data_IF_123338735753
#
_entry.id   IF_123338735753
#
_cell.length_a   1.000
_cell.length_b   1.000
_cell.length_c   1.000
_cell.angle_alpha   90.00
_cell.angle_beta   90.00
_cell.angle_gamma   90.00
#
_symmetry.space_group_name_H-M   'P 1'
#
loop_
_entity.id
_entity.type
_entity.pdbx_description
1 polymer ?
#
# COMPACT_ATOMS: atom_id res chain seq x y z
N UNK A 1 6.57 14.50 -9.24
CA UNK A 1 5.72 15.47 -7.85
C UNK A 1 4.64 14.49 -7.94
N UNK A 2 4.17 14.09 -6.78
CA UNK A 2 2.75 13.41 -6.68
C UNK A 2 1.74 14.52 -7.06
N UNK A 3 0.97 14.50 -8.02
CA UNK A 3 -0.50 15.50 -7.95
C UNK A 3 -1.46 15.14 -7.20
N UNK A 4 -1.41 14.61 -6.02
CA UNK A 4 -2.96 13.89 -5.48
C UNK A 4 -2.77 14.05 -3.88
N UNK A 5 -3.35 14.58 -3.75
CA UNK A 5 -3.59 15.20 -2.29
C UNK A 5 -4.01 13.59 -1.23
N UNK A 6 -3.11 13.29 -0.52
CA UNK A 6 -3.23 12.13 0.09
C UNK A 6 -3.82 11.96 1.42
N UNK A 7 -3.79 13.17 1.77
CA UNK A 7 -4.58 13.45 3.01
C UNK A 7 -5.98 13.75 3.02
N UNK A 8 -6.55 13.88 1.62
CA UNK A 8 -8.09 13.90 1.35
C UNK A 8 -8.32 12.08 0.48
N UNK A 9 -7.13 11.29 0.36
CA UNK A 9 -7.48 10.17 -1.20
C UNK A 9 -6.80 9.01 -0.01
N UNK A 10 -6.43 8.83 1.16
CA UNK A 10 -6.27 8.01 2.49
C UNK A 10 -7.26 8.06 3.28
N UNK A 11 -7.98 6.82 3.50
CA UNK A 11 -9.26 6.61 4.43
C UNK A 11 -9.13 6.30 5.12
N UNK A 12 -8.28 4.74 5.56
CA UNK A 12 -7.36 4.71 7.01
C UNK A 12 -6.37 4.10 6.95
N UNK A 13 -5.79 3.86 7.96
CA UNK A 13 -4.71 2.90 8.34
C UNK A 13 -4.86 1.85 9.57
N UNK A 14 -4.50 0.85 9.51
CA UNK A 14 -4.83 -0.09 10.81
C UNK A 14 -3.42 -1.33 11.10
N UNK A 15 -3.07 -1.19 12.58
CA UNK A 15 -2.42 -2.35 12.43
C UNK A 15 -3.07 -2.95 13.94
N UNK A 16 -3.22 -4.62 13.30
CA UNK A 16 -3.88 -5.45 14.40
C UNK A 16 -2.98 -7.20 14.33
N UNK A 17 -3.59 -7.65 14.99
CA UNK A 17 -2.83 -9.07 15.39
C UNK A 17 -3.24 -10.16 13.99
N UNK A 18 -2.31 -10.89 13.61
CA UNK A 18 -2.41 -12.38 12.75
C UNK A 18 -3.71 -13.01 13.08
N UNK A 19 -4.49 -13.63 12.09
CA UNK A 19 -5.68 -14.59 12.80
C UNK A 19 -6.47 -14.36 13.65
N UNK A 20 -6.61 -13.05 14.34
CA UNK A 20 -8.04 -12.31 15.41
C UNK A 20 -8.24 -11.33 15.01
N UNK A 21 -9.29 -10.72 15.91
CA UNK A 21 -10.00 -9.56 15.49
C UNK A 21 -9.10 -8.39 16.37
N UNK A 22 -8.15 -8.78 16.65
CA UNK A 22 -6.75 -7.64 17.70
C UNK A 22 -6.86 -6.34 16.83
N UNK A 23 -7.05 -5.16 17.52
CA UNK A 23 -6.97 -4.43 16.70
C UNK A 23 -5.87 -3.13 17.91
N UNK A 24 -4.30 -3.22 17.58
CA UNK A 24 -3.22 -2.11 18.06
C UNK A 24 -3.47 -0.88 17.60
N UNK A 25 -3.84 -0.14 16.50
CA UNK A 25 -3.84 0.85 15.93
C UNK A 25 -5.21 1.55 14.56
N UNK A 26 -5.88 2.16 14.89
CA UNK A 26 -6.36 2.61 14.16
C UNK A 26 -6.85 3.99 13.43
N UNK A 27 -5.68 4.56 12.62
CA UNK A 27 -6.13 5.81 12.14
C UNK A 27 -6.92 6.23 11.09
N UNK A 28 -8.12 6.96 10.90
CA UNK A 28 -8.91 7.10 10.27
C UNK A 28 -9.42 8.60 9.56
N UNK A 29 -8.95 8.81 8.33
CA UNK A 29 -9.61 10.05 7.77
C UNK A 29 -10.51 10.87 8.13
N UNK A 30 -10.19 12.29 8.42
CA UNK A 30 -12.03 13.01 8.39
C UNK A 30 -12.70 13.15 7.31
N UNK A 31 -11.85 12.74 5.97
CA UNK A 31 -12.68 12.46 4.70
C UNK A 31 -13.81 11.68 4.50
N UNK A 32 -13.28 10.08 5.57
CA UNK A 32 -14.14 9.46 5.43
C UNK A 32 -15.12 9.06 6.08
N UNK A 33 -15.83 8.61 6.22
CA UNK A 33 -17.49 9.09 6.93
C UNK A 33 -17.88 7.23 7.24
N UNK A 34 -17.08 6.33 6.06
CA UNK A 34 -17.65 5.10 6.55
C UNK A 34 -16.77 4.42 7.78
N UNK A 35 -17.45 3.41 8.32
CA UNK A 35 -16.78 2.46 9.37
C UNK A 35 -15.87 1.23 8.54
N UNK A 36 -14.27 1.34 8.89
CA UNK A 36 -13.54 0.12 8.05
C UNK A 36 -13.91 -1.08 8.53
N UNK A 37 -14.39 -0.88 9.69
CA UNK A 37 -14.45 -2.20 10.39
C UNK A 37 -14.42 -3.60 9.61
N UNK A 38 -15.44 -3.76 8.97
CA UNK A 38 -15.30 -5.14 7.45
C UNK A 38 -13.96 -5.15 6.49
N UNK A 39 -13.98 -4.17 5.99
CA UNK A 39 -12.24 -3.94 5.65
C UNK A 39 -11.19 -4.07 6.14
N UNK A 40 -11.07 -3.89 7.63
CA UNK A 40 -10.07 -4.48 7.95
C UNK A 40 -10.33 -6.06 8.55
N UNK A 41 -11.28 -6.92 8.96
CA UNK A 41 -11.68 -8.04 9.00
C UNK A 41 -11.00 -8.95 8.25
N UNK A 42 -11.21 -8.75 6.71
CA UNK A 42 -11.06 -9.41 5.51
C UNK A 42 -9.23 -9.22 5.50
N UNK A 43 -8.44 -8.61 6.06
CA UNK A 43 -6.89 -8.63 5.94
C UNK A 43 -6.22 -9.17 7.07
N UNK A 44 -7.47 -9.82 7.96
CA UNK A 44 -6.60 -10.06 9.01
C UNK A 44 -6.06 -11.95 9.09
N UNK A 45 -6.19 -12.22 7.71
CA UNK A 45 -5.66 -13.68 7.67
C UNK A 45 -5.23 -13.55 5.97
N UNK A 46 -4.27 -13.01 5.68
CA UNK A 46 -3.26 -12.87 4.32
C UNK A 46 -2.47 -14.73 4.29
N UNK A 47 -3.06 -15.31 2.72
CA UNK A 47 -2.22 -16.19 2.69
C UNK A 47 -0.90 -17.23 3.22
N UNK A 48 -0.25 -16.03 2.66
CA UNK A 48 1.20 -15.85 3.23
C UNK A 48 1.73 -14.31 3.82
N UNK A 49 2.82 -14.34 4.46
CA UNK A 49 3.13 -13.69 5.54
C UNK A 49 4.37 -12.80 4.67
N UNK A 50 4.60 -11.66 4.36
CA UNK A 50 5.82 -10.97 4.03
C UNK A 50 5.24 -10.78 2.62
N UNK A 51 4.22 -10.10 2.24
CA UNK A 51 3.49 -10.67 0.92
C UNK A 51 2.73 -9.16 0.82
N UNK A 52 2.80 -8.43 -0.53
CA UNK A 52 2.19 -6.90 -0.21
C UNK A 52 0.51 -7.89 -0.95
N UNK A 53 -0.74 -7.68 -0.58
CA UNK A 53 -2.05 -7.95 -1.12
C UNK A 53 -2.87 -6.60 -1.35
N UNK A 54 -3.20 -6.89 -2.54
CA UNK A 54 -4.19 -5.72 -2.67
C UNK A 54 -5.97 -6.19 -2.89
N UNK A 55 -7.04 -5.66 -2.76
CA UNK A 55 -8.10 -5.89 -2.63
C UNK A 55 -8.42 -4.31 -3.30
N UNK A 56 -8.85 -4.78 -4.89
CA UNK A 56 -10.16 -3.53 -5.18
C UNK A 56 -11.14 -3.82 -5.39
N UNK A 57 -11.97 -2.53 -4.76
CA UNK A 57 -13.46 -2.70 -4.76
C UNK A 57 -13.67 -1.03 -5.47
N UNK A 58 -14.87 -1.16 -6.09
CA UNK A 58 -15.54 -0.21 -6.71
C UNK A 58 -15.08 1.17 -5.47
N UNK A 59 -15.24 1.34 -4.57
CA UNK A 59 -15.32 1.99 -3.74
C UNK A 59 -14.07 2.66 -2.83
N UNK A 60 -13.02 1.34 -3.00
CA UNK A 60 -12.01 1.87 -2.13
C UNK A 60 -10.94 0.68 -2.82
N UNK A 61 -9.02 1.05 -2.66
CA UNK A 61 -8.19 0.08 -2.77
C UNK A 61 -7.72 -0.58 -1.37
N UNK A 62 -7.73 -1.29 -1.24
CA UNK A 62 -7.29 -1.69 -0.11
C UNK A 62 -5.58 -2.37 -0.40
N UNK A 63 -4.75 -2.26 0.37
CA UNK A 63 -3.29 -2.76 0.93
C UNK A 63 -2.99 -3.32 1.66
N UNK A 64 -2.85 -4.59 2.36
CA UNK A 64 -2.35 -5.08 3.35
C UNK A 64 -1.37 -6.37 3.63
N UNK A 65 -0.27 -6.07 4.13
CA UNK A 65 1.04 -6.71 4.79
C UNK A 65 0.81 -7.54 6.14
N UNK A 66 1.29 -8.73 6.28
CA UNK A 66 1.33 -9.29 7.58
C UNK A 66 3.06 -9.53 7.81
N UNK A 67 3.57 -8.96 8.56
CA UNK A 67 4.81 -9.18 9.05
C UNK A 67 4.75 -9.81 10.53
N UNK A 68 5.61 -11.16 10.65
CA UNK A 68 5.10 -11.83 11.85
C UNK A 68 3.80 -12.29 12.33
N UNK A 69 3.53 -11.58 13.23
CA UNK A 69 1.89 -11.96 14.22
C UNK A 69 0.88 -10.30 14.08
N UNK A 70 1.71 -9.46 13.06
CA UNK A 70 0.81 -8.65 12.99
C UNK A 70 0.31 -7.79 11.67
N UNK A 71 -0.66 -7.86 11.34
CA UNK A 71 -1.19 -7.50 9.95
C UNK A 71 -1.42 -5.88 9.90
N UNK A 72 -0.58 -5.16 8.79
CA UNK A 72 -0.93 -3.79 8.41
C UNK A 72 -1.81 -3.69 7.51
N UNK A 73 -2.51 -2.79 7.83
CA UNK A 73 -3.54 -2.34 6.56
C UNK A 73 -3.48 -1.25 5.76
N UNK A 74 -3.38 -0.53 5.06
CA UNK A 74 -4.01 1.12 4.20
C UNK A 74 -5.02 1.39 3.65
N UNK A 75 -5.86 1.99 2.93
CA UNK A 75 -6.91 2.33 2.35
C UNK A 75 -7.27 3.45 1.73
N UNK A 76 -7.81 3.50 0.80
CA UNK A 76 -7.53 4.61 -0.03
C UNK A 76 -8.77 4.55 -1.58
N UNK A 77 -9.07 5.75 -2.01
CA UNK A 77 -9.69 6.28 -3.50
C UNK A 77 -9.63 5.08 -4.02
N UNK A 78 -10.48 4.59 -4.35
CA UNK A 78 -10.41 3.42 -6.00
C UNK A 78 -8.96 4.18 -7.02
N UNK A 79 -9.20 4.92 -7.21
CA UNK A 79 -8.41 5.47 -7.92
C UNK A 79 -6.79 5.60 -7.72
N UNK A 80 -6.80 5.44 -7.18
CA UNK A 80 -5.29 5.20 -6.25
C UNK A 80 -4.51 3.53 -6.74
N UNK A 81 -3.12 4.07 -7.28
CA UNK A 81 -2.33 2.78 -7.83
C UNK A 81 -1.51 1.88 -6.81
N UNK A 82 -2.03 0.79 -6.57
CA UNK A 82 -1.82 0.08 -5.42
C UNK A 82 -0.08 0.27 -4.87
N UNK A 83 0.81 0.33 -6.11
CA UNK A 83 2.20 0.70 -5.30
C UNK A 83 2.43 2.00 -5.00
N UNK A 84 1.85 2.86 -5.21
CA UNK A 84 1.43 4.02 -3.88
C UNK A 84 0.90 3.51 -2.47
N UNK A 85 -0.11 3.26 -2.43
CA UNK A 85 -0.20 2.68 -1.12
C UNK A 85 0.94 1.59 -0.43
N UNK A 86 0.88 0.23 -1.46
CA UNK A 86 2.39 -0.51 -1.23
C UNK A 86 3.67 0.47 -0.53
N UNK A 87 3.52 1.30 -0.93
CA UNK A 87 5.03 1.84 -0.60
C UNK A 87 4.96 3.11 0.75
N UNK A 88 3.74 3.51 1.10
CA UNK A 88 3.21 4.09 1.53
C UNK A 88 3.01 3.05 2.91
N UNK A 89 2.52 1.60 3.15
CA UNK A 89 2.31 0.42 3.57
C UNK A 89 3.76 0.25 4.14
N UNK A 90 4.59 0.25 3.48
CA UNK A 90 6.26 -0.42 3.85
C UNK A 90 6.69 0.62 4.79
N UNK A 91 6.78 1.57 4.13
CA UNK A 91 7.61 3.10 5.33
C UNK A 91 6.64 3.10 6.66
N UNK A 92 5.26 2.76 6.76
CA UNK A 92 4.36 2.53 8.06
C UNK A 92 5.43 1.57 9.04
N UNK A 93 4.89 0.73 8.00
CA UNK A 93 5.84 -0.43 8.98
C UNK A 93 7.07 -0.56 9.35
N UNK A 94 8.19 -0.27 8.51
CA UNK A 94 9.38 0.25 8.97
C UNK A 94 9.21 1.24 10.67
N UNK A 95 8.90 2.47 10.03
CA UNK A 95 8.38 3.31 11.40
C UNK A 95 7.76 2.98 12.79
N UNK A 96 6.92 1.86 12.40
CA UNK A 96 6.23 1.56 13.64
C UNK A 96 6.93 0.52 14.39
N UNK A 97 7.88 -0.79 13.99
CA UNK A 97 9.16 -0.83 14.43
C UNK A 97 10.14 -0.92 14.88
N UNK A 98 10.45 1.17 14.56
CA UNK A 98 11.69 1.65 14.97
C UNK A 98 11.21 1.97 16.30
N UNK A 99 9.92 2.76 16.30
CA UNK A 99 9.35 3.79 17.62
C UNK A 99 8.94 2.53 18.56
N UNK A 100 8.59 1.39 18.11
CA UNK A 100 8.32 0.22 19.23
C UNK A 100 9.14 -1.44 19.20
N UNK A 101 8.74 -1.39 20.37
CA UNK A 101 9.23 -2.67 20.58
C UNK A 101 8.40 -3.96 20.36
N UNK A 102 8.22 -4.59 19.35
CA UNK A 102 7.58 -5.84 18.99
C UNK A 102 7.27 -5.92 19.98
N UNK A 103 8.02 -6.33 21.35
CA UNK A 103 7.35 -7.01 22.49
C UNK A 103 5.92 -6.49 23.21
N UNK A 104 5.75 -5.23 23.03
CA UNK A 104 4.61 -4.45 23.56
C UNK A 104 2.98 -4.76 22.59
N UNK A 105 3.30 -5.55 21.32
CA UNK A 105 2.24 -6.38 20.70
C UNK A 105 1.76 -7.64 21.20
N UNK A 106 2.56 -7.96 22.10
CA UNK A 106 1.93 -9.24 23.21
C UNK A 106 1.53 -8.54 24.69
N UNK A 107 1.30 -7.25 24.86
CA UNK A 107 1.24 -6.94 26.41
C UNK A 107 -0.14 -5.98 25.87
N UNK A 108 -0.88 -5.95 24.72
CA UNK A 108 -2.08 -5.19 24.18
C UNK A 108 -3.20 -5.91 24.55
N UNK A 109 -3.58 -6.15 25.92
CA UNK A 109 -4.80 -7.04 26.02
C UNK A 109 -6.11 -6.66 26.38
N UNK A 110 -7.10 -6.10 25.44
CA UNK A 110 -8.27 -5.47 25.62
C UNK A 110 -8.96 -4.37 24.29
N UNK A 111 -9.80 -3.74 24.65
CA UNK A 111 -10.67 -2.71 23.74
C UNK A 111 -9.66 -1.77 22.42
N UNK A 112 -8.62 -1.16 23.41
CA UNK A 112 -7.92 -0.17 22.92
C UNK A 112 -6.78 -0.20 23.73
N UNK A 113 -5.43 0.14 22.55
CA UNK A 113 -4.39 -0.24 23.02
C UNK A 113 -3.61 1.79 23.01
N UNK A 114 -3.86 2.24 23.73
CA UNK A 114 -3.51 3.94 23.35
C UNK A 114 -2.09 4.10 23.35
N UNK A 115 -0.93 3.48 23.48
CA UNK A 115 0.20 3.01 23.87
C UNK A 115 1.05 3.62 22.51
N UNK A 116 0.21 3.14 20.98
CA UNK A 116 0.42 3.35 19.86
C UNK A 116 -0.53 4.89 19.13
N UNK A 117 -0.98 5.26 19.83
CA UNK A 117 -2.08 6.74 19.44
C UNK A 117 -0.35 7.78 19.20
N UNK A 118 0.70 7.85 19.91
CA UNK A 118 1.32 8.14 19.08
C UNK A 118 1.90 8.46 17.43
N UNK A 119 1.12 7.17 16.80
CA UNK A 119 1.35 6.89 15.70
C UNK A 119 0.70 7.59 14.89
N UNK A 120 -0.31 7.90 15.16
CA UNK A 120 -1.21 9.18 13.92
C UNK A 120 -0.39 10.04 13.81
N UNK A 121 0.33 11.11 14.47
CA UNK A 121 1.80 11.75 14.29
C UNK A 121 2.32 11.45 13.05
N UNK A 122 2.92 10.21 12.65
CA UNK A 122 3.64 9.56 11.73
C UNK A 122 2.97 9.09 10.40
N UNK A 123 1.68 8.95 10.58
CA UNK A 123 0.82 8.78 9.63
C UNK A 123 0.88 9.84 9.14
N UNK A 124 0.17 11.08 9.42
CA UNK A 124 0.03 12.30 8.88
C UNK A 124 1.03 13.11 8.54
N UNK A 125 2.44 12.73 9.12
CA UNK A 125 3.71 13.71 8.63
C UNK A 125 3.64 12.65 7.28
N UNK A 126 3.73 11.51 6.84
CA UNK A 126 3.85 10.64 5.92
C UNK A 126 2.70 10.98 4.43
N UNK A 127 1.74 11.46 5.28
CA UNK A 127 0.40 12.27 4.09
C UNK A 127 0.74 13.39 3.54
N UNK A 128 1.21 14.24 4.31
CA UNK A 128 1.79 15.40 4.39
C UNK A 128 2.94 16.02 3.48
N UNK A 129 4.04 15.09 3.99
CA UNK A 129 5.45 15.50 3.35
C UNK A 129 5.47 13.71 2.29
N UNK A 130 4.91 13.33 1.48
CA UNK A 130 5.14 12.24 1.09
C UNK A 130 6.14 12.22 0.33
N UNK A 131 6.24 13.71 -0.64
CA UNK A 131 7.03 13.82 -1.57
C UNK A 131 8.43 13.79 -1.21
N UNK A 132 8.82 14.00 0.14
CA UNK A 132 10.24 14.14 0.71
C UNK A 132 10.77 12.62 1.03
N UNK A 133 9.79 12.20 1.68
CA UNK A 133 10.23 10.58 1.70
C UNK A 133 10.98 9.79 0.43
N UNK A 134 10.92 10.24 -0.29
CA UNK A 134 10.69 9.97 -1.79
C UNK A 134 10.92 8.09 -2.12
N UNK A 135 9.91 7.82 -1.91
CA UNK A 135 9.20 6.36 -1.75
C UNK A 135 9.42 5.86 -2.87
N UNK A 136 8.43 6.48 -3.87
CA UNK A 136 8.42 6.21 -5.13
C UNK A 136 8.94 6.94 -6.36
N UNK A 137 8.20 6.69 -7.45
CA UNK A 137 8.94 6.64 -8.80
C UNK A 137 7.27 6.54 -9.93
N UNK A 138 7.49 8.13 -10.81
CA UNK A 138 6.70 7.85 -11.51
C UNK A 138 7.30 7.57 -12.95
N UNK A 139 6.75 6.78 -13.92
CA UNK A 139 7.29 6.74 -15.46
C UNK A 139 5.85 6.63 -16.27
N UNK A 140 6.00 6.12 -17.38
CA UNK A 140 4.74 6.42 -18.39
C UNK A 140 5.10 5.08 -19.64
N UNK A 141 4.34 4.98 -19.91
CA UNK A 141 3.93 3.85 -20.50
C UNK A 141 2.94 3.63 -21.66
N UNK A 142 2.99 3.13 -22.60
CA UNK A 142 2.13 2.87 -23.33
C UNK A 142 1.09 1.82 -23.51
N UNK A 143 -0.05 1.91 -22.97
CA UNK A 143 -1.15 0.93 -23.29
C UNK A 143 -1.72 0.90 -24.80
N UNK A 144 -1.06 -0.85 -24.91
CA UNK A 144 -1.05 -1.15 -26.47
C UNK A 144 -2.76 -1.57 -26.75
N UNK A 145 -3.77 -1.85 -25.53
CA UNK A 145 -5.45 -1.60 -25.28
C UNK A 145 -6.22 -0.49 -25.86
N UNK A 146 -5.55 0.66 -25.62
CA UNK A 146 -6.26 1.85 -25.42
C UNK A 146 -5.93 2.62 -26.22
N UNK A 147 -5.72 2.06 -27.31
CA UNK A 147 -5.20 2.98 -28.88
C UNK A 147 -3.69 3.82 -28.69
N UNK A 148 -2.68 3.47 -27.80
CA UNK A 148 -1.15 3.45 -27.76
C UNK A 148 -1.44 4.79 -26.48
N UNK A 149 -2.62 4.88 -25.95
CA UNK A 149 -2.43 6.02 -25.11
C UNK A 149 -1.49 5.93 -23.69
N UNK A 150 -0.66 6.82 -23.76
CA UNK A 150 0.34 6.96 -22.60
C UNK A 150 -0.47 7.22 -20.95
N UNK A 151 0.09 6.67 -20.28
CA UNK A 151 -0.47 6.12 -18.94
C UNK A 151 0.52 6.51 -17.82
N UNK A 152 0.49 6.99 -16.64
CA UNK A 152 1.29 7.27 -15.70
C UNK A 152 1.36 5.90 -14.93
N UNK A 153 2.59 5.35 -14.67
CA UNK A 153 2.64 4.21 -13.70
C UNK A 153 3.75 5.10 -12.29
N UNK A 154 2.62 4.78 -11.25
CA UNK A 154 3.42 4.58 -9.71
C UNK A 154 4.33 3.23 -9.80
N UNK A 155 5.49 3.29 -9.51
CA UNK A 155 6.42 2.27 -9.00
C UNK A 155 7.06 2.23 -7.70
N UNK A 156 7.14 1.50 -6.38
CA UNK A 156 7.68 1.54 -5.53
C UNK A 156 8.62 1.27 -5.62
N UNK A 157 9.96 2.08 -4.77
CA UNK A 157 11.46 1.96 -5.46
C UNK A 157 12.08 0.69 -4.54
N UNK A 158 11.44 0.23 -3.26
CA UNK A 158 11.98 -1.07 -3.12
C UNK A 158 12.23 -1.85 -3.99
N UNK A 159 10.71 -2.19 -4.76
CA UNK A 159 10.29 -3.13 -5.54
C UNK A 159 11.94 -3.77 -6.68
N UNK A 160 12.32 -2.29 -6.96
CA UNK A 160 13.43 -2.09 -8.54
C UNK A 160 14.69 -2.50 -7.43
N UNK A 161 14.56 -1.79 -6.78
CA UNK A 161 16.49 -1.80 -5.70
C UNK A 161 16.41 -3.31 -5.34
N UNK A 162 15.23 -4.03 -4.96
CA UNK A 162 15.63 -5.34 -3.70
C UNK A 162 15.67 -6.37 -4.98
N UNK A 163 14.96 -5.90 -6.30
CA UNK A 163 14.94 -7.09 -7.55
C UNK A 163 16.66 -7.26 -7.55
N UNK A 164 16.92 -8.92 -7.58
CA UNK A 164 17.99 -9.03 -8.17
C UNK A 164 18.15 -9.15 -9.52
N UNK A 165 17.05 -8.80 -10.37
CA UNK A 165 17.26 -9.05 -11.80
C UNK A 165 17.43 -7.74 -12.38
N UNK A 166 17.89 -7.86 -13.70
CA UNK A 166 18.25 -6.10 -14.43
C UNK A 166 17.09 -5.78 -14.81
N UNK A 167 16.23 -6.26 -14.89
CA UNK A 167 14.44 -5.41 -15.29
C UNK A 167 13.62 -6.60 -14.23
N UNK A 168 12.32 -5.37 -13.71
CA UNK A 168 11.69 -5.86 -12.57
C UNK A 168 10.34 -6.23 -13.16
N UNK A 169 9.80 -7.24 -13.15
CA UNK A 169 7.91 -7.08 -13.89
C UNK A 169 7.25 -6.62 -12.85
N UNK A 170 6.30 -5.52 -13.50
CA UNK A 170 5.27 -5.68 -12.56
C UNK A 170 4.31 -5.25 -13.55
N UNK A 171 2.67 -5.68 -12.67
CA UNK A 171 1.79 -5.75 -13.54
C UNK A 171 1.04 -4.29 -13.35
N UNK A 172 0.56 -3.92 -13.97
CA UNK A 172 0.05 -2.51 -14.15
C UNK A 172 -1.45 -2.90 -14.75
N UNK A 173 -2.85 -2.55 -14.32
CA UNK A 173 -4.14 -2.60 -14.52
C UNK A 173 -4.63 -1.19 -14.78
N UNK A 174 -5.21 -0.64 -15.87
CA UNK A 174 -6.28 0.41 -15.55
C UNK A 174 -7.35 0.08 -17.05
N UNK A 175 -8.31 0.88 -16.54
CA UNK A 175 -9.46 0.58 -17.69
C UNK A 175 -9.96 -0.57 -18.28
N UNK A 176 -9.59 -1.59 -17.04
CA UNK A 176 -9.94 -2.87 -17.33
C UNK A 176 -9.10 -3.63 -18.71
N UNK A 177 -7.38 -3.17 -18.64
CA UNK A 177 -6.62 -3.94 -19.17
C UNK A 177 -5.28 -3.95 -18.20
N UNK A 178 -4.38 -5.01 -18.46
CA UNK A 178 -3.86 -5.60 -17.69
C UNK A 178 -2.40 -5.49 -18.20
N UNK A 179 -1.12 -4.89 -17.93
CA UNK A 179 -0.09 -4.58 -18.56
C UNK A 179 0.92 -5.46 -17.56
N UNK A 180 1.89 -6.30 -18.98
CA UNK A 180 3.08 -6.33 -17.95
C UNK A 180 4.29 -6.01 -18.15
N UNK A 181 4.89 -4.98 -17.59
CA UNK A 181 5.90 -3.65 -17.73
C UNK A 181 7.19 -4.37 -16.84
N UNK A 182 7.88 -4.27 -17.83
CA UNK A 182 9.50 -4.35 -17.39
C UNK A 182 10.31 -3.30 -17.29
N UNK A 183 10.51 -3.04 -16.68
CA UNK A 183 11.23 -2.03 -15.68
C UNK A 183 12.98 -1.98 -14.99
N UNK A 184 13.82 -1.25 -15.32
CA UNK A 184 14.97 -1.29 -15.25
C UNK A 184 15.04 -0.98 -13.98
N UNK A 185 16.24 -0.85 -13.46
CA UNK A 185 17.04 0.07 -12.33
C UNK A 185 17.28 1.59 -12.50
N UNK A 186 17.04 1.80 -13.53
CA UNK A 186 16.67 3.53 -13.65
C UNK A 186 15.78 3.79 -13.85
N UNK A 187 14.22 2.57 -13.50
CA UNK A 187 13.10 3.13 -13.13
C UNK A 187 12.67 3.30 -15.06
N UNK A 188 12.82 3.00 -16.23
CA UNK A 188 12.44 3.05 -17.42
C UNK A 188 12.20 1.84 -17.80
N UNK A 189 11.34 2.24 -18.19
CA UNK A 189 10.24 1.30 -19.21
C UNK A 189 11.02 0.39 -20.50
N UNK A 190 11.23 -0.72 -20.22
CA UNK A 190 11.99 -1.61 -21.21
C UNK A 190 10.86 -2.40 -22.17
N UNK A 191 9.94 -2.55 -21.78
CA UNK A 191 8.67 -3.42 -22.43
C UNK A 191 7.53 -3.18 -22.24
N UNK A 192 6.65 -3.59 -22.56
CA UNK A 192 5.13 -3.78 -21.94
C UNK A 192 4.52 -4.61 -22.78
N UNK A 193 3.83 -5.83 -22.35
CA UNK A 193 2.54 -6.83 -22.78
C UNK A 193 1.48 -6.65 -22.05
N UNK A 194 0.49 -6.38 -23.42
CA UNK A 194 -0.84 -6.76 -22.77
C UNK A 194 -0.90 -8.55 -22.62
N UNK A 195 -1.42 -8.59 -21.01
CA UNK A 195 -1.87 -9.84 -20.68
C UNK A 195 -3.08 -10.13 -19.75
N UNK A 196 -3.57 -11.00 -19.70
CA UNK A 196 -4.72 -11.68 -19.10
C UNK A 196 -4.13 -12.15 -17.67
N UNK A 197 -5.19 -11.89 -16.64
CA UNK A 197 -5.00 -11.90 -15.14
C UNK A 197 -6.33 -12.77 -14.89
N UNK A 198 -5.81 -13.96 -14.22
CA UNK A 198 -6.61 -15.07 -13.53
C UNK A 198 -6.55 -15.03 -12.14
N UNK A 199 -8.06 -14.71 -11.37
CA UNK A 199 -7.98 -14.26 -10.04
C UNK A 199 -8.39 -15.77 -9.32
#
# INVERSE_FOLDING_TARGET
MLSINLVKNIYFFNIGGYGNDDNYFQWTSKFYNKNPHFQIKITRNPPHKNIFYTINNPDITIVYYAKDDTVFTIAGHPNLQSQLLEAMLEFLVDEFYEMYDSSLLTTCYGDTCDVFDGFSMVVLDLLNNFDEKNLIKITRVNCKGCDKKTQEVIIKKSLISNSNSSTTPLVFIHSGHALLIYIDKEFKVRGSQLVDVSY
#
